data_IF_141604327081
#
_entry.id   IF_141604327081
#
_cell.length_a   1.000
_cell.length_b   1.000
_cell.length_c   1.000
_cell.angle_alpha   90.00
_cell.angle_beta   90.00
_cell.angle_gamma   90.00
#
_symmetry.space_group_name_H-M   'P 1'
#
loop_
_entity.id
_entity.type
_entity.pdbx_description
1 polymer ?
#
# COMPACT_ATOMS: atom_id res chain seq x y z
N UNK A 1 29.74 -21.42 -8.48
CA UNK A 1 28.13 -20.86 -8.23
C UNK A 1 28.57 -19.07 -8.11
N UNK A 2 27.77 -19.02 -9.19
CA UNK A 2 27.84 -17.31 -9.34
C UNK A 2 26.86 -16.64 -7.47
N UNK A 3 27.46 -15.73 -6.74
CA UNK A 3 27.09 -15.20 -6.29
C UNK A 3 25.56 -14.51 -6.42
N UNK A 4 24.71 -14.73 -6.06
CA UNK A 4 23.43 -14.20 -5.88
C UNK A 4 23.65 -12.74 -5.65
N UNK A 5 23.70 -11.74 -6.34
CA UNK A 5 24.02 -10.11 -5.86
C UNK A 5 23.08 -9.62 -5.10
N UNK A 6 22.94 -9.44 -4.17
CA UNK A 6 22.26 -8.81 -3.19
C UNK A 6 21.92 -7.35 -4.60
N UNK A 7 20.54 -6.88 -4.38
CA UNK A 7 20.19 -5.16 -4.50
C UNK A 7 21.26 -4.50 -3.73
N UNK A 8 22.08 -3.41 -4.01
CA UNK A 8 22.81 -3.01 -2.91
C UNK A 8 22.26 -2.23 -2.29
N UNK A 9 22.36 -1.53 -1.39
CA UNK A 9 21.88 -0.19 -0.83
C UNK A 9 22.06 0.96 -1.62
N UNK A 10 23.28 1.07 -2.25
CA UNK A 10 23.66 2.31 -2.77
C UNK A 10 22.61 2.77 -3.94
N UNK A 11 22.13 1.26 -4.52
CA UNK A 11 21.73 1.22 -5.95
C UNK A 11 20.23 1.46 -5.70
N UNK A 12 19.51 1.01 -4.61
CA UNK A 12 18.40 1.12 -3.84
C UNK A 12 18.10 2.89 -3.94
N UNK A 13 19.17 3.29 -3.01
CA UNK A 13 19.28 4.93 -2.57
C UNK A 13 19.36 5.92 -4.10
N UNK A 14 20.43 5.66 -4.70
CA UNK A 14 19.99 6.51 -6.16
C UNK A 14 18.88 6.02 -7.03
N UNK A 15 17.84 5.17 -6.81
CA UNK A 15 16.92 4.89 -7.26
C UNK A 15 15.73 5.61 -6.72
N UNK A 16 15.94 5.77 -5.17
CA UNK A 16 14.87 6.79 -4.22
C UNK A 16 15.23 8.57 -5.15
N UNK A 17 16.74 8.69 -4.93
CA UNK A 17 17.13 10.15 -5.30
C UNK A 17 16.45 10.25 -6.85
N UNK A 18 16.69 9.25 -7.17
CA UNK A 18 16.34 9.90 -8.72
C UNK A 18 14.74 9.75 -9.03
N UNK A 19 14.18 9.56 -8.60
CA UNK A 19 12.16 9.52 -8.30
C UNK A 19 12.48 10.59 -7.14
N UNK A 20 13.22 11.25 -6.90
CA UNK A 20 12.16 13.02 -6.01
C UNK A 20 12.95 13.58 -7.34
N UNK A 21 14.16 13.53 -8.24
CA UNK A 21 14.20 13.91 -8.80
C UNK A 21 13.45 14.55 -10.03
N UNK A 22 12.91 13.40 -10.38
CA UNK A 22 12.19 12.79 -11.78
C UNK A 22 11.21 12.06 -11.58
N UNK A 23 9.71 11.81 -11.37
CA UNK A 23 8.75 11.01 -10.99
C UNK A 23 9.26 9.67 -11.58
N UNK A 24 8.91 10.06 -13.01
CA UNK A 24 8.73 8.52 -13.77
C UNK A 24 10.32 8.20 -14.38
N UNK A 25 10.14 7.11 -14.20
CA UNK A 25 11.36 6.81 -15.89
C UNK A 25 10.66 6.39 -16.73
N UNK A 26 9.59 5.36 -17.21
CA UNK A 26 9.02 5.55 -18.28
C UNK A 26 7.28 5.70 -18.36
N UNK A 27 7.00 6.77 -19.14
CA UNK A 27 5.57 7.64 -19.09
C UNK A 27 4.76 6.92 -20.01
N UNK A 28 3.80 6.38 -19.75
CA UNK A 28 2.46 5.52 -20.76
C UNK A 28 1.38 5.64 -20.46
N UNK A 29 1.11 7.37 -19.87
CA UNK A 29 -0.57 8.11 -19.65
C UNK A 29 -0.76 8.22 -20.84
N UNK A 30 -0.07 8.52 -21.96
CA UNK A 30 -0.45 8.62 -23.14
C UNK A 30 -1.05 8.06 -24.28
N UNK A 31 -0.41 6.29 -23.62
CA UNK A 31 -0.83 4.96 -23.66
C UNK A 31 -2.15 4.69 -23.31
N UNK A 32 -2.72 5.61 -22.09
CA UNK A 32 -3.93 4.89 -21.81
C UNK A 32 -3.88 4.10 -20.36
N UNK A 33 -2.12 4.05 -19.80
CA UNK A 33 -2.13 3.49 -18.62
C UNK A 33 -1.98 4.32 -17.19
N UNK A 34 -3.33 4.14 -17.01
CA UNK A 34 -3.81 5.01 -15.92
C UNK A 34 -3.87 4.58 -14.91
N UNK A 35 -3.92 5.14 -13.25
CA UNK A 35 -4.67 4.21 -11.93
C UNK A 35 -4.46 5.00 -10.71
N UNK A 36 -4.24 4.75 -9.77
CA UNK A 36 -4.76 5.35 -8.51
C UNK A 36 -3.68 5.68 -7.70
N UNK A 37 -2.21 4.96 -8.04
CA UNK A 37 -1.00 5.22 -7.47
C UNK A 37 -0.05 6.45 -7.77
N UNK A 38 0.58 6.90 -6.85
CA UNK A 38 1.05 8.15 -7.17
C UNK A 38 2.79 8.19 -8.13
N UNK A 39 2.81 9.46 -8.90
CA UNK A 39 3.79 8.88 -9.83
C UNK A 39 5.22 8.81 -9.36
N UNK A 40 5.70 9.15 -8.20
CA UNK A 40 6.35 8.38 -7.62
C UNK A 40 6.90 7.69 -6.83
N UNK A 41 5.76 6.76 -6.70
CA UNK A 41 5.37 5.43 -6.31
C UNK A 41 5.67 4.63 -7.26
N UNK A 42 4.79 5.04 -8.67
CA UNK A 42 5.03 4.45 -9.76
C UNK A 42 7.06 4.34 -10.20
N UNK A 43 7.39 5.10 -10.56
CA UNK A 43 8.35 5.50 -11.07
C UNK A 43 9.66 4.87 -10.26
N UNK A 44 9.60 4.89 -8.75
CA UNK A 44 10.43 4.27 -7.62
C UNK A 44 10.38 2.23 -8.04
N UNK A 45 9.62 2.23 -8.11
CA UNK A 45 9.24 0.52 -8.90
C UNK A 45 9.50 0.43 -9.87
N UNK A 46 9.55 1.51 -11.39
CA UNK A 46 10.62 1.04 -12.18
C UNK A 46 11.76 1.03 -12.26
N UNK A 47 12.30 1.66 -10.86
CA UNK A 47 14.00 2.04 -11.09
C UNK A 47 13.94 0.77 -10.10
N UNK A 48 13.41 0.01 -9.23
CA UNK A 48 14.24 -0.69 -7.90
C UNK A 48 13.70 -1.92 -9.25
N UNK A 49 12.68 -2.04 -10.20
CA UNK A 49 12.53 -3.16 -10.93
C UNK A 49 13.63 -3.42 -12.04
N UNK A 50 14.06 -2.20 -12.74
CA UNK A 50 15.65 -2.02 -13.26
C UNK A 50 16.71 -2.39 -12.59
N UNK A 51 17.11 -2.22 -11.50
CA UNK A 51 18.22 -2.63 -10.61
C UNK A 51 17.79 -4.10 -10.40
N UNK A 52 16.86 -4.64 -10.15
CA UNK A 52 16.54 -6.21 -10.01
C UNK A 52 16.98 -6.97 -11.18
N UNK A 53 16.85 -6.38 -12.37
CA UNK A 53 17.13 -6.99 -13.65
C UNK A 53 18.28 -7.96 -13.70
N UNK A 54 18.42 -8.74 -14.19
CA UNK A 54 19.23 -9.57 -14.34
C UNK A 54 20.34 -10.60 -13.14
N UNK A 55 19.11 -10.63 -12.21
CA UNK A 55 19.22 -11.07 -10.94
C UNK A 55 17.61 -12.40 -11.03
N UNK A 56 18.65 -13.52 -10.25
CA UNK A 56 17.95 -14.49 -10.37
C UNK A 56 16.47 -14.39 -9.24
N UNK A 57 15.20 -13.80 -9.58
CA UNK A 57 14.63 -13.03 -8.75
C UNK A 57 13.07 -12.49 -9.81
N UNK A 58 12.28 -12.09 -8.50
CA UNK A 58 11.08 -11.40 -9.62
C UNK A 58 10.44 -10.26 -8.87
N UNK A 59 9.99 -9.26 -9.27
CA UNK A 59 9.27 -8.12 -8.68
C UNK A 59 7.76 -9.05 -8.63
N UNK A 60 7.04 -8.73 -7.47
CA UNK A 60 5.85 -9.01 -6.85
C UNK A 60 5.16 -8.10 -6.11
N UNK A 61 3.56 -7.64 -6.41
CA UNK A 61 3.03 -6.37 -6.13
C UNK A 61 1.59 -7.42 -5.29
N UNK A 62 0.80 -7.05 -4.43
CA UNK A 62 -0.30 -7.25 -3.69
C UNK A 62 -1.16 -5.86 -3.84
N UNK A 63 -2.15 -6.16 -4.79
CA UNK A 63 -3.43 -5.17 -4.90
C UNK A 63 -2.92 -4.46 -6.44
N UNK A 64 -3.50 -4.97 -7.51
CA UNK A 64 -3.09 -4.87 -8.59
C UNK A 64 -4.38 -3.24 -9.40
N UNK A 65 -5.22 -3.99 -8.64
CA UNK A 65 -6.39 -3.03 -9.29
C UNK A 65 -6.78 -2.65 -10.44
N UNK A 66 -6.22 -2.05 -11.37
CA UNK A 66 -6.11 -1.53 -13.24
C UNK A 66 -5.00 -1.98 -13.84
N UNK A 67 -3.73 -2.14 -12.68
CA UNK A 67 -2.25 -2.71 -13.57
C UNK A 67 -1.33 -1.72 -13.91
N UNK A 68 -1.41 -0.73 -13.24
CA UNK A 68 -0.62 0.57 -13.55
C UNK A 68 0.79 0.31 -13.16
N UNK A 69 0.26 -0.15 -11.50
CA UNK A 69 2.03 -0.38 -11.52
C UNK A 69 2.58 -1.93 -11.84
N UNK A 70 2.12 -2.73 -12.32
CA UNK A 70 2.37 -4.60 -12.60
C UNK A 70 2.94 -4.00 -14.34
N UNK A 71 2.23 -3.08 -15.15
CA UNK A 71 2.58 -3.13 -16.40
C UNK A 71 3.49 -1.74 -16.64
N UNK A 72 3.38 -0.78 -16.13
CA UNK A 72 4.59 0.18 -15.93
C UNK A 72 6.06 -0.46 -15.00
N UNK A 73 5.63 -1.35 -14.57
CA UNK A 73 6.89 -1.87 -14.13
C UNK A 73 7.74 -2.52 -14.69
N UNK A 74 6.88 -3.78 -15.31
CA UNK A 74 7.05 -4.65 -16.38
C UNK A 74 8.03 -4.58 -17.83
N UNK A 75 7.22 -3.14 -18.02
CA UNK A 75 7.77 -1.59 -19.30
C UNK A 75 8.99 -2.07 -19.01
N UNK A 76 9.50 -1.49 -18.10
CA UNK A 76 10.80 -0.47 -17.35
C UNK A 76 12.04 -1.65 -17.22
N UNK A 77 11.36 -3.21 -17.05
CA UNK A 77 12.42 -4.33 -16.63
C UNK A 77 12.28 -5.35 -17.58
N UNK A 78 12.02 -5.45 -18.74
CA UNK A 78 11.42 -6.09 -19.32
C UNK A 78 12.47 -7.90 -19.37
N UNK A 79 13.23 -7.93 -18.56
CA UNK A 79 13.46 -9.42 -18.57
C UNK A 79 13.91 -9.59 -16.95
N UNK A 80 13.18 -8.94 -16.39
CA UNK A 80 12.92 -9.32 -14.87
C UNK A 80 11.44 -9.71 -14.95
N UNK A 81 10.97 -11.36 -14.30
CA UNK A 81 9.40 -12.01 -13.93
C UNK A 81 8.84 -10.84 -13.19
N UNK A 82 7.45 -10.31 -13.48
CA UNK A 82 6.75 -9.39 -13.01
C UNK A 82 5.35 -10.02 -12.39
N UNK A 83 4.77 -9.96 -11.14
CA UNK A 83 3.73 -10.90 -10.74
C UNK A 83 2.59 -9.95 -10.14
N UNK A 84 1.56 -9.91 -10.31
CA UNK A 84 0.58 -8.88 -9.72
C UNK A 84 -0.58 -10.12 -8.90
N UNK A 85 -0.34 -9.99 -7.91
CA UNK A 85 -1.33 -10.49 -6.71
C UNK A 85 -2.73 -9.82 -6.52
N UNK A 86 -4.10 -9.95 -7.37
CA UNK A 86 -5.18 -9.49 -7.00
C UNK A 86 -6.36 -10.98 -7.06
N UNK A 87 -7.65 -10.32 -5.84
CA UNK A 87 -8.75 -11.07 -6.20
C UNK A 87 -9.88 -10.42 -6.89
N UNK A 88 -9.59 -8.94 -6.91
CA UNK A 88 -10.82 -7.83 -7.50
C UNK A 88 -12.16 -7.68 -6.38
N UNK A 89 -12.08 -8.27 -5.35
CA UNK A 89 -13.01 -7.87 -4.68
C UNK A 89 -13.35 -6.26 -3.87
N UNK A 90 -12.13 -5.74 -4.11
CA UNK A 90 -12.47 -4.25 -3.70
C UNK A 90 -12.07 -3.59 -5.15
N UNK A 91 -12.88 -2.37 -4.77
CA UNK A 91 -12.83 -1.04 -5.84
C UNK A 91 -13.07 -1.58 -7.27
N UNK A 92 -13.97 -2.85 -7.19
CA UNK A 92 -14.42 -3.31 -8.76
C UNK A 92 -15.69 -3.48 -8.84
N UNK A 93 -16.85 -2.30 -8.42
CA UNK A 93 -17.69 -2.34 -8.25
C UNK A 93 -18.99 -3.37 -9.73
N UNK A 94 -18.41 -2.98 -10.37
CA UNK A 94 -18.60 -3.44 -11.98
C UNK A 94 -17.92 -5.06 -12.54
N UNK A 95 -16.85 -5.60 -11.72
CA UNK A 95 -16.40 -7.09 -11.94
C UNK A 95 -15.66 -6.88 -13.32
N UNK A 96 -14.86 -5.65 -13.42
CA UNK A 96 -14.54 -5.10 -14.80
C UNK A 96 -12.85 -4.89 -14.91
N UNK A 97 -12.11 -4.43 -13.58
CA UNK A 97 -10.97 -4.55 -13.33
C UNK A 97 -10.31 -6.00 -13.86
N UNK A 98 -10.00 -6.91 -13.44
CA UNK A 98 -9.36 -8.44 -13.96
C UNK A 98 -9.18 -8.19 -16.05
N UNK A 99 -10.18 -7.82 -16.44
CA UNK A 99 -10.58 -7.99 -17.80
C UNK A 99 -9.92 -6.74 -18.25
N UNK A 100 -9.51 -5.55 -17.64
CA UNK A 100 -8.92 -4.40 -17.90
C UNK A 100 -7.50 -4.33 -17.97
N UNK A 101 -6.85 -5.31 -16.76
CA UNK A 101 -5.81 -5.26 -16.52
C UNK A 101 -5.21 -6.61 -17.25
N UNK A 102 -6.06 -7.50 -18.14
CA UNK A 102 -5.86 -8.78 -18.98
C UNK A 102 -5.99 -8.00 -20.52
N UNK A 103 -6.82 -7.08 -20.83
CA UNK A 103 -6.01 -6.20 -21.99
C UNK A 103 -4.99 -5.16 -22.01
N UNK A 104 -4.29 -4.50 -20.95
CA UNK A 104 -3.46 -3.56 -20.94
C UNK A 104 -2.02 -4.73 -20.78
N UNK A 105 -1.87 -5.93 -20.43
CA UNK A 105 -1.17 -6.89 -20.85
C UNK A 105 -0.74 -7.08 -22.19
N UNK A 106 -1.99 -7.60 -22.51
CA UNK A 106 -1.79 -7.93 -24.52
C UNK A 106 -1.66 -6.48 -25.09
N UNK A 107 -1.86 -5.33 -24.57
CA UNK A 107 -1.91 -3.87 -25.27
C UNK A 107 -0.24 -3.16 -25.49
N UNK A 108 0.21 -4.07 -23.97
CA UNK A 108 2.01 -3.73 -23.85
C UNK A 108 2.85 -4.44 -24.04
N UNK A 109 2.22 -5.85 -24.45
CA UNK A 109 3.22 -6.77 -25.02
C UNK A 109 3.99 -7.02 -23.93
N UNK A 110 3.30 -7.02 -22.41
CA UNK A 110 4.53 -7.32 -21.26
C UNK A 110 4.14 -8.87 -20.95
N UNK A 111 5.69 -9.45 -21.50
CA UNK A 111 5.35 -10.96 -21.65
C UNK A 111 6.08 -11.50 -20.39
N UNK A 112 6.57 -10.18 -19.44
CA UNK A 112 7.49 -10.97 -18.20
C UNK A 112 6.55 -10.18 -17.28
N UNK A 113 5.31 -9.99 -17.49
CA UNK A 113 4.04 -9.50 -16.27
C UNK A 113 3.01 -10.67 -16.22
N UNK A 114 2.70 -11.21 -14.93
CA UNK A 114 1.47 -12.11 -15.11
C UNK A 114 0.66 -11.73 -13.55
N UNK A 115 -0.73 -11.91 -14.02
CA UNK A 115 -1.84 -11.73 -12.84
C UNK A 115 -1.70 -13.74 -12.31
N UNK A 116 -1.42 -13.08 -11.07
CA UNK A 116 -2.06 -13.98 -9.90
C UNK A 116 -3.42 -14.02 -9.34
N UNK A 117 -4.47 -14.22 -9.90
CA UNK A 117 -5.83 -13.83 -9.21
C UNK A 117 -6.38 -14.71 -8.14
N UNK A 118 -5.85 -14.44 -7.09
CA UNK A 118 -6.10 -14.80 -5.97
C UNK A 118 -6.16 -14.06 -4.57
N UNK A 119 -6.39 -14.46 -3.47
CA UNK A 119 -6.44 -13.86 -2.48
C UNK A 119 -5.00 -13.93 -2.05
N UNK A 120 -4.34 -12.47 -1.37
CA UNK A 120 -3.36 -12.34 -1.09
C UNK A 120 -2.54 -13.69 0.01
N UNK A 121 -3.13 -13.80 1.02
CA UNK A 121 -2.78 -15.07 1.62
C UNK A 121 -2.87 -15.94 1.22
N UNK A 122 -3.54 -16.95 0.65
CA UNK A 122 -3.44 -18.21 -0.26
C UNK A 122 -2.16 -17.96 -1.57
N UNK A 123 -1.67 -16.83 -2.32
CA UNK A 123 -0.56 -16.45 -3.36
C UNK A 123 0.27 -16.76 -2.63
N UNK A 124 0.33 -15.89 -1.72
CA UNK A 124 2.19 -15.81 -0.92
C UNK A 124 2.41 -17.23 -0.39
N UNK A 125 1.22 -18.38 0.41
CA UNK A 125 1.32 -19.54 0.89
C UNK A 125 2.16 -20.12 -0.12
N UNK A 126 1.64 -20.09 -1.82
CA UNK A 126 2.34 -20.96 -2.72
C UNK A 126 3.11 -20.39 -3.67
N UNK A 127 3.31 -19.16 -3.32
CA UNK A 127 4.03 -17.79 -4.53
C UNK A 127 5.54 -18.61 -4.99
N UNK A 128 6.02 -19.81 -4.49
CA UNK A 128 7.47 -20.46 -5.28
C UNK A 128 6.92 -20.88 -6.04
N UNK A 129 5.93 -21.98 -6.24
CA UNK A 129 4.98 -22.53 -7.05
C UNK A 129 4.83 -21.48 -8.38
N UNK A 130 4.01 -20.64 -8.39
CA UNK A 130 3.43 -19.49 -8.95
C UNK A 130 4.95 -18.82 -9.69
N UNK A 131 6.09 -18.52 -9.30
CA UNK A 131 7.32 -18.25 -9.45
C UNK A 131 8.28 -18.93 -10.04
N UNK A 132 8.38 -19.99 -10.04
CA UNK A 132 9.26 -21.51 -10.76
C UNK A 132 10.21 -21.41 -9.98
N UNK A 133 10.05 -21.14 -8.15
CA UNK A 133 11.25 -21.11 -7.44
C UNK A 133 11.69 -19.83 -7.08
N UNK A 134 11.25 -18.70 -8.52
CA UNK A 134 12.22 -17.24 -7.65
C UNK A 134 11.49 -16.67 -6.27
N UNK A 135 12.53 -15.69 -5.70
CA UNK A 135 12.43 -15.67 -4.92
C UNK A 135 12.10 -13.91 -5.41
N UNK A 136 11.73 -12.88 -4.26
CA UNK A 136 11.06 -11.34 -4.71
C UNK A 136 12.60 -11.03 -3.89
N UNK A 137 13.14 -10.03 -5.12
CA UNK A 137 13.79 -8.63 -4.85
C UNK A 137 13.39 -7.22 -5.03
N UNK A 138 12.22 -7.42 -5.28
CA UNK A 138 11.10 -6.34 -4.93
C UNK A 138 9.62 -6.51 -4.93
N UNK A 139 9.21 -5.87 -3.36
CA UNK A 139 8.15 -6.46 -3.15
C UNK A 139 7.22 -5.17 -2.77
N UNK A 140 6.17 -5.13 -3.35
CA UNK A 140 5.48 -3.73 -3.40
C UNK A 140 3.91 -4.64 -2.65
N UNK A 141 3.69 -3.49 -1.67
CA UNK A 141 2.23 -3.38 -1.08
C UNK A 141 1.53 -2.47 -0.78
N UNK A 142 0.36 -2.33 -1.75
CA UNK A 142 -0.60 -1.83 -2.14
C UNK A 142 -2.13 -2.67 -2.30
N UNK A 143 -2.05 -3.43 -1.11
CA UNK A 143 -3.32 -4.24 -0.95
C UNK A 143 -4.20 -3.04 0.36
N UNK A 144 -4.80 -4.46 0.92
CA UNK A 144 -6.10 -3.78 2.27
C UNK A 144 -5.52 -2.84 3.67
N UNK A 145 -5.80 -1.66 3.96
CA UNK A 145 -5.27 -0.82 4.34
C UNK A 145 -5.07 -1.23 5.85
N UNK A 146 -5.63 -2.13 6.21
CA UNK A 146 -6.35 -2.29 7.95
C UNK A 146 -4.57 -3.15 8.39
N UNK A 147 -4.94 -2.90 9.49
CA UNK A 147 -3.02 -3.35 10.14
C UNK A 147 -3.08 -4.75 10.38
N UNK A 148 -4.26 -5.82 10.09
CA UNK A 148 -3.70 -7.26 10.23
C UNK A 148 -3.39 -7.85 8.90
N UNK A 149 -3.91 -7.27 8.08
CA UNK A 149 -3.62 -7.41 6.34
C UNK A 149 -2.02 -6.93 6.20
N UNK A 150 -2.07 -5.90 6.01
CA UNK A 150 -0.53 -5.28 6.21
C UNK A 150 0.15 -5.93 7.31
N UNK A 151 0.22 -6.34 8.08
CA UNK A 151 1.17 -7.01 8.82
C UNK A 151 1.36 -8.40 8.32
N UNK A 152 0.50 -9.09 7.84
CA UNK A 152 0.24 -10.45 7.50
C UNK A 152 1.00 -10.53 6.06
N UNK A 153 0.72 -9.41 5.29
CA UNK A 153 1.77 -9.17 3.84
C UNK A 153 3.02 -9.01 4.18
N UNK A 154 3.66 -8.66 4.77
CA UNK A 154 5.01 -8.53 5.53
C UNK A 154 5.07 -10.08 6.14
N UNK A 155 4.65 -10.99 6.63
CA UNK A 155 5.26 -11.78 7.60
C UNK A 155 5.14 -12.90 6.36
N UNK A 156 4.52 -13.04 5.92
CA UNK A 156 4.38 -13.97 4.40
C UNK A 156 5.33 -13.94 3.59
N UNK A 157 5.42 -12.49 3.70
CA UNK A 157 6.25 -12.87 1.86
C UNK A 157 7.87 -12.90 2.74
N UNK A 158 8.77 -12.30 3.84
CA UNK A 158 9.71 -12.38 5.04
C UNK A 158 10.60 -13.67 3.66
N UNK A 159 9.84 -15.34 4.09
CA UNK A 159 10.54 -16.15 3.97
C UNK A 159 10.88 -16.63 2.22
N UNK A 160 10.05 -15.48 1.40
CA UNK A 160 9.93 -15.59 -0.02
C UNK A 160 11.06 -14.32 -0.55
N UNK A 161 11.37 -13.68 0.20
CA UNK A 161 12.46 -12.56 -0.42
C UNK A 161 13.55 -13.07 -0.50
N UNK A 162 14.36 -12.43 -1.75
CA UNK A 162 15.78 -12.63 -1.62
C UNK A 162 16.60 -11.65 -0.70
N UNK A 163 17.92 -11.97 -0.46
CA UNK A 163 19.16 -11.22 0.14
C UNK A 163 19.21 -10.28 -0.24
N UNK A 164 18.92 -8.77 0.37
CA UNK A 164 19.05 -7.82 -0.40
C UNK A 164 17.91 -7.10 -0.76
N UNK A 165 16.36 -7.75 -0.66
CA UNK A 165 15.51 -7.37 -1.09
C UNK A 165 14.78 -5.99 -0.88
N UNK A 166 14.09 -5.18 -1.38
CA UNK A 166 13.52 -3.63 -1.42
C UNK A 166 11.72 -4.44 -0.95
N UNK A 167 11.13 -3.92 -0.37
CA UNK A 167 9.64 -4.14 -0.03
C UNK A 167 9.42 -2.19 -0.28
N UNK A 168 8.65 -1.81 -1.26
CA UNK A 168 7.65 -0.76 -1.13
C UNK A 168 6.00 -0.69 -0.35
N UNK A 169 5.46 -0.35 0.30
CA UNK A 169 4.60 -0.19 1.17
C UNK A 169 3.96 1.01 0.36
N UNK A 170 2.65 1.09 0.24
CA UNK A 170 2.17 2.63 -0.24
C UNK A 170 0.90 2.75 0.69
N UNK A 171 0.03 3.80 0.48
CA UNK A 171 -0.69 4.12 1.46
C UNK A 171 -0.14 4.35 3.31
N UNK A 172 1.22 4.48 3.08
CA UNK A 172 1.68 4.54 4.26
C UNK A 172 1.07 6.16 5.28
N UNK A 173 0.57 6.94 4.54
CA UNK A 173 -0.42 7.75 5.73
C UNK A 173 -1.44 7.18 6.50
N UNK A 174 -2.21 5.95 5.96
CA UNK A 174 -2.92 5.48 7.29
C UNK A 174 -2.15 5.01 8.28
N UNK A 175 -2.58 5.05 9.28
CA UNK A 175 -2.00 4.78 10.82
C UNK A 175 -1.98 3.37 11.40
N UNK A 176 -2.50 2.61 11.12
CA UNK A 176 -3.01 1.17 10.83
C UNK A 176 -1.29 0.59 9.37
N UNK A 177 -0.89 1.13 8.55
CA UNK A 177 -0.44 0.53 8.02
C UNK A 177 0.90 1.07 8.43
N UNK A 178 1.34 2.48 8.72
CA UNK A 178 2.60 2.78 9.45
C UNK A 178 2.83 1.88 10.71
N UNK A 179 1.66 1.15 11.67
CA UNK A 179 1.60 0.57 12.62
C UNK A 179 1.99 -0.84 12.16
N UNK A 180 1.72 -1.67 11.65
CA UNK A 180 1.92 -2.98 10.83
C UNK A 180 3.44 -2.96 10.11
N UNK A 181 3.92 -1.82 9.67
CA UNK A 181 5.60 -1.70 9.06
C UNK A 181 6.46 -1.26 10.43
N UNK A 182 6.03 -0.61 11.25
CA UNK A 182 6.91 -0.60 12.51
C UNK A 182 7.03 -1.52 13.48
N UNK A 183 5.51 -2.40 13.50
CA UNK A 183 5.72 -3.80 14.07
C UNK A 183 6.17 -4.60 13.67
N UNK A 184 6.31 -4.90 12.20
CA UNK A 184 7.35 -5.55 11.22
C UNK A 184 8.66 -6.01 11.78
N UNK A 185 9.21 -3.75 11.94
CA UNK A 185 10.99 -3.62 11.85
C UNK A 185 11.40 -3.91 13.25
N UNK A 186 10.59 -3.37 14.25
CA UNK A 186 10.63 -4.08 15.61
C UNK A 186 10.95 -5.32 16.22
N UNK A 187 10.11 -6.22 15.47
CA UNK A 187 10.45 -7.85 15.67
C UNK A 187 11.27 -8.62 14.52
N UNK A 188 11.58 -7.60 13.70
CA UNK A 188 12.55 -8.06 12.40
C UNK A 188 14.06 -6.84 12.70
N UNK A 189 15.06 -7.59 13.10
CA UNK A 189 16.25 -6.45 12.96
C UNK A 189 17.22 -6.73 12.02
N UNK A 190 16.84 -7.52 11.59
CA UNK A 190 17.31 -7.78 9.99
C UNK A 190 16.65 -7.01 8.87
N UNK A 191 15.37 -6.08 9.34
CA UNK A 191 14.92 -5.69 8.17
C UNK A 191 15.29 -3.81 8.80
N UNK A 192 14.93 -2.87 7.73
CA UNK A 192 15.39 -1.22 8.32
C UNK A 192 14.44 -0.45 7.29
N UNK A 193 13.85 0.86 7.80
CA UNK A 193 12.91 1.69 7.08
C UNK A 193 14.72 2.81 6.16
N UNK A 194 14.40 2.71 5.17
CA UNK A 194 15.12 3.31 4.93
C UNK A 194 14.90 4.36 3.72
N UNK A 195 13.47 4.68 3.56
CA UNK A 195 12.89 6.23 2.87
C UNK A 195 11.46 5.75 3.65
N UNK A 196 10.69 7.48 3.91
CA UNK A 196 9.53 7.45 4.09
C UNK A 196 9.24 8.88 3.29
N UNK A 197 8.02 8.88 3.00
CA UNK A 197 7.21 10.06 2.39
C UNK A 197 5.76 10.20 2.83
N UNK A 198 5.34 11.25 3.50
CA UNK A 198 3.69 11.41 3.64
C UNK A 198 3.35 12.81 2.85
N UNK A 199 1.63 12.53 2.62
CA UNK A 199 0.98 14.03 2.30
C UNK A 199 0.21 14.12 3.69
N UNK A 200 0.38 15.58 3.66
CA UNK A 200 -0.52 16.42 4.61
C UNK A 200 -1.81 16.07 5.11
N UNK A 201 -2.74 15.20 4.10
CA UNK A 201 -3.95 15.05 3.87
C UNK A 201 -4.52 13.99 3.09
N UNK A 202 -5.63 13.00 3.06
CA UNK A 202 -5.79 11.79 2.53
C UNK A 202 -6.47 12.94 1.24
N UNK A 203 -6.11 11.75 -0.19
CA UNK A 203 -6.14 12.43 -1.21
C UNK A 203 -7.81 12.98 -1.66
N UNK A 204 -8.77 12.18 -0.60
CA UNK A 204 -10.17 12.80 -1.21
C UNK A 204 -10.39 13.62 -0.10
N UNK A 205 -9.71 14.12 0.35
CA UNK A 205 -9.65 15.60 1.05
C UNK A 205 -8.86 17.22 0.82
N UNK A 206 -8.59 16.70 -0.57
CA UNK A 206 -7.64 17.55 -1.20
C UNK A 206 -8.28 18.29 -2.47
N UNK A 207 -8.29 19.73 -2.13
CA UNK A 207 -9.08 20.43 -3.18
C UNK A 207 -7.60 19.76 -4.71
N UNK A 208 -8.13 20.33 -6.19
CA UNK A 208 -7.36 19.92 -7.08
C UNK A 208 -6.23 20.13 -7.40
N UNK A 209 -5.52 21.62 -6.96
CA UNK A 209 -4.38 21.53 -7.03
C UNK A 209 -3.39 20.73 -6.17
N UNK A 210 -3.45 20.41 -5.09
CA UNK A 210 -3.27 20.24 -4.63
C UNK A 210 -2.88 18.63 -4.59
N UNK A 211 -4.39 17.94 -4.80
CA UNK A 211 -4.47 16.76 -5.55
C UNK A 211 -3.89 16.75 -6.33
N UNK A 212 -3.62 17.10 -7.16
CA UNK A 212 -2.67 16.98 -8.87
C UNK A 212 -1.01 16.85 -8.19
N UNK A 213 -0.16 17.91 -7.36
CA UNK A 213 0.45 17.71 -6.66
C UNK A 213 0.74 16.59 -6.09
N UNK A 214 -0.13 16.00 -4.91
CA UNK A 214 0.30 14.53 -4.94
C UNK A 214 -0.13 13.33 -5.59
N UNK A 215 -0.58 13.34 -6.48
CA UNK A 215 -0.92 12.28 -7.34
C UNK A 215 0.11 12.12 -8.24
N UNK A 216 0.85 13.33 -8.90
CA UNK A 216 2.44 13.95 -9.15
C UNK A 216 3.90 13.66 -8.27
N UNK A 217 3.12 13.46 -6.64
CA UNK A 217 4.37 12.64 -5.77
C UNK A 217 3.83 11.29 -5.29
N UNK A 218 4.03 11.69 -3.97
CA UNK A 218 3.56 10.03 -3.46
C UNK A 218 2.17 9.58 -2.89
N UNK A 219 1.33 10.20 -3.48
CA UNK A 219 -0.10 10.20 -3.15
C UNK A 219 -0.42 10.06 -1.75
N UNK A 220 -0.89 9.31 -1.26
CA UNK A 220 -1.16 9.04 0.16
C UNK A 220 -0.11 8.39 0.82
N UNK A 221 1.16 8.76 0.46
CA UNK A 221 2.80 8.38 1.21
C UNK A 221 3.09 6.72 1.04
N UNK A 222 4.33 6.58 1.20
CA UNK A 222 5.12 5.42 1.00
C UNK A 222 6.18 5.46 2.22
N UNK A 223 6.26 3.92 2.62
CA UNK A 223 7.52 3.19 3.48
C UNK A 223 8.33 2.33 2.36
N UNK A 224 9.71 2.08 2.56
CA UNK A 224 10.88 1.61 2.07
C UNK A 224 11.83 0.93 3.02
N UNK A 225 11.22 -0.56 2.88
CA UNK A 225 11.99 -0.79 3.89
C UNK A 225 12.95 -1.68 3.08
N UNK A 226 14.11 -2.27 3.39
CA UNK A 226 15.16 -2.61 2.83
C UNK A 226 16.11 -4.17 3.97
N UNK A 227 15.93 -5.12 3.22
CA UNK A 227 16.72 -6.32 4.07
C UNK A 227 18.21 -5.91 4.35
N UNK A 228 18.24 -5.57 5.45
CA UNK A 228 19.48 -5.40 6.10
C UNK A 228 20.31 -5.86 7.23
N UNK A 229 20.43 -7.12 7.02
CA UNK A 229 21.24 -7.85 8.07
C UNK A 229 22.31 -7.65 8.55
N UNK A 230 23.30 -6.16 7.96
CA UNK A 230 24.55 -6.05 8.01
C UNK A 230 24.50 -4.36 8.55
N UNK A 231 23.35 -4.46 9.41
CA UNK A 231 22.83 -3.10 10.11
C UNK A 231 23.58 -1.95 9.61
N UNK A 232 23.67 -1.53 8.73
CA UNK A 232 24.21 -0.35 7.44
C UNK A 232 23.39 0.75 7.84
N UNK A 233 22.04 0.51 7.31
CA UNK A 233 20.85 1.43 7.76
C UNK A 233 21.06 1.94 9.03
N UNK A 234 20.42 3.32 9.47
CA UNK A 234 20.03 3.80 10.98
C UNK A 234 19.00 3.62 11.28
N UNK A 235 18.81 2.39 12.32
CA UNK A 235 17.04 2.24 12.67
C UNK A 235 16.75 2.91 13.57
N UNK A 236 15.67 4.34 12.91
CA UNK A 236 15.36 5.46 13.76
C UNK A 236 13.51 4.82 13.80
N UNK A 237 13.04 4.09 14.78
CA UNK A 237 11.65 3.57 14.82
C UNK A 237 11.08 4.86 15.65
N UNK A 238 9.87 5.58 15.28
CA UNK A 238 8.84 6.02 16.08
C UNK A 238 8.94 5.37 17.54
N UNK A 239 8.54 6.90 18.32
CA UNK A 239 7.98 5.71 19.45
C UNK A 239 6.93 4.74 19.80
N UNK A 240 6.93 3.46 20.35
CA UNK A 240 5.63 3.24 20.68
C UNK A 240 3.99 3.50 20.69
N UNK A 241 3.52 3.55 19.89
CA UNK A 241 2.11 4.10 20.13
C UNK A 241 1.35 3.54 21.48
N UNK A 242 0.77 4.14 22.58
CA UNK A 242 -0.15 3.99 23.67
C UNK A 242 -1.83 3.25 22.75
N UNK A 243 -1.86 3.91 21.24
CA UNK A 243 -2.85 3.85 21.32
C UNK A 243 -3.56 2.72 20.55
N UNK A 244 -4.52 1.89 21.47
CA UNK A 244 -4.87 0.39 21.34
C UNK A 244 -5.88 0.36 19.85
N UNK A 245 -6.43 1.62 19.12
CA UNK A 245 -7.48 1.76 18.14
C UNK A 245 -6.24 1.32 16.68
N UNK A 246 -5.00 1.46 17.18
CA UNK A 246 -4.20 1.28 15.51
C UNK A 246 -4.42 -0.50 15.41
N UNK A 247 -4.85 -1.22 16.75
CA UNK A 247 -4.55 -2.90 16.88
C UNK A 247 -5.93 -3.62 16.03
N UNK A 248 -6.87 -2.54 15.66
CA UNK A 248 -7.87 -2.84 15.03
C UNK A 248 -8.83 -2.70 13.85
N UNK A 249 -9.14 -3.50 13.49
CA UNK A 249 -9.67 -3.46 12.08
C UNK A 249 -10.57 -2.18 12.11
N UNK A 250 -10.35 -0.66 11.12
CA UNK A 250 -11.17 0.03 11.20
C UNK A 250 -12.74 -0.10 10.45
N UNK A 251 -12.72 -0.72 9.54
CA UNK A 251 -13.97 -1.71 9.30
C UNK A 251 -14.57 -2.13 9.98
N UNK A 252 -13.98 -3.19 10.75
CA UNK A 252 -14.60 -3.76 12.07
C UNK A 252 -15.75 -2.93 13.58
N UNK A 253 -14.35 -2.13 13.34
CA UNK A 253 -15.33 -1.20 14.75
C UNK A 253 -16.13 -0.23 14.09
N UNK A 254 -15.85 0.42 12.70
CA UNK A 254 -16.98 0.82 12.49
C UNK A 254 -18.62 0.36 11.94
N UNK A 255 -18.69 -0.60 11.64
CA UNK A 255 -19.74 -2.09 12.05
C UNK A 255 -20.40 -2.32 12.95
N UNK A 256 -19.16 -2.35 14.23
CA UNK A 256 -19.60 -2.85 15.59
C UNK A 256 -20.73 -0.93 15.77
N UNK A 257 -20.36 -0.20 15.58
CA UNK A 257 -20.81 1.21 16.22
C UNK A 257 -22.03 1.66 15.10
N UNK A 258 -22.02 1.12 13.84
CA UNK A 258 -23.23 1.12 13.14
C UNK A 258 -24.20 -0.09 13.61
N UNK A 259 -23.47 -1.18 13.64
CA UNK A 259 -24.75 -2.20 14.39
C UNK A 259 -25.54 -1.81 15.57
N UNK A 260 -25.26 -0.95 16.72
CA UNK A 260 -25.44 -0.08 17.89
C UNK A 260 -26.16 0.51 17.21
N UNK A 261 -26.51 0.82 16.36
CA UNK A 261 -27.79 2.35 15.84
C UNK A 261 -28.50 1.58 15.07
N UNK A 262 -28.67 -0.20 14.50
CA UNK A 262 -29.37 -0.43 13.73
C UNK A 262 -30.79 -0.47 14.15
N UNK A 263 -31.00 -0.77 15.24
CA UNK A 263 -32.48 -0.69 15.91
C UNK A 263 -33.52 0.58 15.95
N UNK A 264 -32.64 1.65 16.10
CA UNK A 264 -32.99 2.93 16.22
C UNK A 264 -33.31 3.24 14.91
N UNK A 265 -32.04 3.03 14.07
CA UNK A 265 -32.52 3.64 12.32
C UNK A 265 -33.78 2.68 12.01
N UNK A 266 -33.68 1.39 12.25
CA UNK A 266 -34.60 0.29 11.53
C UNK A 266 -36.26 0.89 12.09
N UNK A 267 -36.08 1.13 13.36
CA UNK A 267 -37.73 1.73 13.88
C UNK A 267 -37.66 3.01 13.56
N UNK A 268 -37.15 3.98 13.23
CA UNK A 268 -37.31 5.17 12.46
C UNK A 268 -37.87 5.28 10.55
N UNK A 269 -37.32 4.08 10.27
CA UNK A 269 -37.42 3.42 8.71
C UNK A 269 -39.08 2.97 8.48
N UNK A 270 -39.10 1.82 9.31
CA UNK A 270 -40.23 1.39 9.59
C UNK A 270 -41.46 2.64 9.94
N UNK A 271 -41.37 3.87 10.63
CA UNK A 271 -41.90 4.44 11.20
C UNK A 271 -42.43 5.54 9.45
N UNK A 272 -41.48 6.12 8.97
CA UNK A 272 -41.38 7.03 7.47
C UNK A 272 -42.09 6.04 6.59
N UNK A 273 -41.83 4.66 6.57
CA UNK A 273 -42.64 3.72 5.50
C UNK A 273 -44.28 3.64 5.56
N UNK A 274 -44.50 3.73 6.89
CA UNK A 274 -45.73 3.59 7.64
C UNK A 274 -46.65 4.81 7.65
N UNK A 275 -45.84 5.56 6.99
CA UNK A 275 -46.83 7.16 7.53
C UNK A 275 -47.04 7.25 8.74
N UNK A 276 -46.38 7.32 9.80
CA UNK A 276 -46.51 7.27 11.18
C UNK A 276 -45.38 8.85 11.70
N UNK A 277 -45.89 9.01 12.96
CA UNK A 277 -45.03 10.61 13.26
C UNK A 277 -44.14 9.93 13.78
N UNK A 278 -42.56 10.25 12.92
CA UNK A 278 -41.62 9.80 13.20
C UNK A 278 -40.77 10.71 14.18
N UNK A 279 -40.92 11.45 15.38
CA UNK A 279 -40.46 12.02 15.69
C UNK A 279 -39.80 11.24 16.68
N UNK A 280 -40.51 10.42 17.43
CA UNK A 280 -39.89 10.05 18.65
C UNK A 280 -39.05 9.15 18.56
N UNK A 281 -39.03 8.36 17.45
CA UNK A 281 -37.82 7.47 17.11
C UNK A 281 -36.88 8.64 16.04
N UNK A 282 -37.08 9.64 15.46
CA UNK A 282 -36.25 10.62 15.19
C UNK A 282 -35.11 11.04 16.65
N UNK A 283 -35.70 11.31 17.59
CA UNK A 283 -35.29 11.61 18.84
C UNK A 283 -34.37 10.39 19.58
N UNK A 284 -34.69 9.23 19.31
CA UNK A 284 -34.11 8.17 19.80
C UNK A 284 -32.81 7.85 19.01
N UNK A 285 -32.78 8.01 17.72
CA UNK A 285 -31.96 7.53 16.97
C UNK A 285 -31.03 8.77 17.24
N UNK A 286 -31.31 10.22 17.36
CA UNK A 286 -30.22 11.29 17.36
C UNK A 286 -29.56 10.83 18.86
N UNK A 287 -30.44 10.58 20.36
CA UNK A 287 -30.12 10.08 21.16
C UNK A 287 -28.31 8.99 21.41
N UNK A 288 -29.18 7.85 20.52
CA UNK A 288 -28.27 6.77 20.17
C UNK A 288 -27.05 7.02 19.53
N UNK A 289 -26.97 8.05 18.51
CA UNK A 289 -25.83 8.58 18.00
C UNK A 289 -25.28 9.47 18.50
N UNK A 290 -25.83 10.41 19.11
CA UNK A 290 -24.65 11.29 20.11
C UNK A 290 -23.57 11.06 20.99
N UNK A 291 -23.59 9.62 21.60
CA UNK A 291 -22.02 9.22 22.61
C UNK A 291 -20.95 8.71 21.00
N UNK A 292 -21.43 8.34 19.75
CA UNK A 292 -20.51 8.51 18.29
C UNK A 292 -20.25 9.41 17.96
N UNK A 293 -21.06 10.72 18.08
CA UNK A 293 -20.77 11.96 17.23
C UNK A 293 -19.42 12.56 17.03
N UNK A 294 -18.70 12.70 18.76
CA UNK A 294 -17.64 12.94 18.67
C UNK A 294 -16.01 12.19 17.69
N UNK A 295 -16.46 11.06 17.98
CA UNK A 295 -15.88 9.70 17.27
C UNK A 295 -15.75 10.01 15.81
N UNK A 296 -16.88 9.71 15.28
CA UNK A 296 -17.20 10.28 13.81
C UNK A 296 -16.33 11.20 12.92
N UNK A 297 -16.52 12.75 14.04
CA UNK A 297 -16.31 13.83 13.48
C UNK A 297 -14.53 13.86 13.55
N UNK A 298 -14.04 12.89 14.60
CA UNK A 298 -12.63 13.38 14.98
C UNK A 298 -11.68 12.32 13.66
N UNK A 299 -12.56 11.30 13.26
CA UNK A 299 -12.28 10.39 12.04
C UNK A 299 -12.70 11.24 10.83
N UNK A 300 -13.44 11.88 10.61
CA UNK A 300 -13.33 12.42 9.36
C UNK A 300 -12.31 14.00 9.54
N UNK A 301 -12.20 14.83 10.64
CA UNK A 301 -11.01 15.15 10.62
C UNK A 301 -9.26 14.47 10.48
N UNK A 302 -9.50 13.78 11.10
CA UNK A 302 -8.34 12.38 11.01
C UNK A 302 -8.22 12.05 9.28
N UNK A 303 -8.76 12.05 8.74
CA UNK A 303 -8.73 11.82 6.98
C UNK A 303 -7.87 13.33 6.61
N UNK A 304 -8.08 14.43 7.09
CA UNK A 304 -7.35 15.12 6.69
C UNK A 304 -6.24 15.79 7.27
N UNK A 305 -5.70 15.06 8.73
CA UNK A 305 -4.14 15.28 9.28
C UNK A 305 -3.60 14.20 9.96
N UNK A 306 -3.90 13.06 9.32
CA UNK A 306 -3.51 11.70 10.44
C UNK A 306 -2.33 11.63 9.79
N UNK A 307 -1.70 12.34 8.87
CA UNK A 307 0.13 12.53 8.70
C UNK A 307 0.63 13.62 9.27
N UNK A 308 -0.28 14.60 9.76
CA UNK A 308 0.16 16.04 10.58
C UNK A 308 1.48 15.35 11.93
N UNK A 309 2.43 15.92 11.39
CA UNK A 309 3.59 16.26 12.54
C UNK A 309 4.48 14.74 12.07
N UNK A 310 4.28 14.21 10.44
CA UNK A 310 5.36 13.31 10.17
C UNK A 310 6.36 14.21 9.45
N UNK A 311 7.05 13.63 8.92
CA UNK A 311 8.56 14.11 8.33
C UNK A 311 7.61 14.12 7.06
N UNK A 312 7.75 15.29 5.69
CA UNK A 312 7.43 15.17 4.51
C UNK A 312 8.22 14.04 3.70
N UNK A 313 9.58 13.83 3.91
CA UNK A 313 10.20 12.50 3.13
C UNK A 313 11.55 12.58 4.12
N UNK A 314 11.72 11.57 4.29
CA UNK A 314 12.96 11.02 4.70
C UNK A 314 13.80 9.89 4.29
N UNK A 315 15.01 9.86 3.71
CA UNK A 315 15.77 9.01 3.07
C UNK A 315 16.83 8.63 4.27
N UNK A 316 17.00 7.34 4.65
CA UNK A 316 17.98 7.26 6.05
C UNK A 316 19.48 7.51 5.53
N UNK A 317 20.46 7.47 6.47
CA UNK A 317 21.89 7.22 6.01
C UNK A 317 22.12 6.14 6.10
N UNK A 318 22.93 5.93 5.12
CA UNK A 318 23.81 4.42 4.61
C UNK A 318 25.43 4.49 5.75
N UNK A 319 25.51 3.58 6.18
CA UNK A 319 26.79 3.82 7.03
C UNK A 319 27.78 2.94 6.03
N UNK A 320 29.18 3.08 5.62
CA UNK A 320 30.21 2.63 5.18
C UNK A 320 30.46 1.27 5.07
N UNK A 321 30.52 0.62 4.43
CA UNK A 321 31.34 -0.74 4.57
C UNK A 321 32.49 -0.12 5.88
N UNK A 322 32.83 -1.36 6.61
CA UNK A 322 33.57 -1.31 7.53
C UNK A 322 35.21 -2.02 7.15
#
# INVERSE_FOLDING_TARGET
MTSISDLSLGAVRDAIEATEATPLLIDARDRGLTGISGLKSVGLLQRLARVAEGHDSCYVEIGVFQGLTLVSTALAAPTLPCFGIDNFRILDPEGTNKSIVDQRLRDFATTNAHLINMDFEVALASLLEQTNGQKMSVYFVDGPHDYRSQLVCLLAAKPLLSPGAVIVIDDANYPAVRQATYDFLTSHPDFALIFEAYTDAHPANLDAATLAAAENGWLNGVNVIVHDPAHRVDRTLPPVSDDRTLYFNDWLVHRLALAELAPEALALAHAVVDGADAKAETAALKAAYAPFAPVAEARLRDRNTYSQGLTPGRLADIKPVG
#
